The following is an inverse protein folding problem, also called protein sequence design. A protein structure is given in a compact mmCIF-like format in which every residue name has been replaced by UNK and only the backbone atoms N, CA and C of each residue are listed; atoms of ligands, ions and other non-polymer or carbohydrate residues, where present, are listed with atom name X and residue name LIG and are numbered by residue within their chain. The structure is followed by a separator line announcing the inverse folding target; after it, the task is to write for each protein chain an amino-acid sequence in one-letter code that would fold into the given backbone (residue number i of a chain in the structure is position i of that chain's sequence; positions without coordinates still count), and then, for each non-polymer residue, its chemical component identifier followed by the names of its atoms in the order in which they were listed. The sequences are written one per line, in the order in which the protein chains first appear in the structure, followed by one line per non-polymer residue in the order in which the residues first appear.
data_IF_938007573304
#
_entry.id   IF_938007573304
#
_cell.length_a   1.000
_cell.length_b   1.000
_cell.length_c   1.000
_cell.angle_alpha   90.00
_cell.angle_beta   90.00
_cell.angle_gamma   90.00
#
_symmetry.space_group_name_H-M   'P 1'
#
loop_
_entity.id
_entity.type
_entity.pdbx_description
1 polymer ?
#
# COMPACT_ATOMS: atom_id res chain seq x y z
N UNK A 1 -58.44 -42.49 14.72
CA UNK A 1 -57.75 -41.62 13.40
C UNK A 1 -56.20 -42.24 13.54
N UNK A 2 -55.70 -43.07 13.18
CA UNK A 2 -53.97 -43.33 13.18
C UNK A 2 -53.41 -41.83 12.54
N UNK A 3 -52.78 -41.39 13.28
CA UNK A 3 -51.54 -40.80 12.92
C UNK A 3 -50.15 -41.33 12.78
N UNK A 4 -49.68 -41.71 11.40
CA UNK A 4 -48.35 -42.20 11.81
C UNK A 4 -47.25 -41.52 12.14
N UNK A 5 -46.76 -41.30 13.30
CA UNK A 5 -45.54 -40.65 14.19
C UNK A 5 -44.31 -40.80 13.70
N UNK A 6 -44.13 -41.84 12.94
CA UNK A 6 -42.68 -42.32 12.76
C UNK A 6 -42.57 -43.38 11.93
N UNK A 7 -41.66 -43.49 10.74
CA UNK A 7 -41.20 -44.79 9.92
C UNK A 7 -39.80 -44.50 9.77
N UNK A 8 -39.12 -45.56 10.51
CA UNK A 8 -37.29 -45.57 9.82
C UNK A 8 -37.34 -46.88 8.43
N UNK A 9 -36.25 -46.45 7.60
CA UNK A 9 -35.88 -47.34 6.20
C UNK A 9 -35.49 -48.73 7.03
N UNK A 10 -35.50 -49.55 6.79
CA UNK A 10 -34.59 -51.01 6.42
C UNK A 10 -33.28 -50.22 6.09
N UNK A 11 -31.81 -50.24 6.89
CA UNK A 11 -30.90 -49.65 5.91
C UNK A 11 -30.37 -51.40 5.42
N UNK A 12 -30.21 -51.83 4.32
CA UNK A 12 -29.56 -52.64 3.84
C UNK A 12 -27.75 -52.41 3.54
N UNK A 13 -27.09 -53.04 4.00
CA UNK A 13 -25.83 -53.05 3.83
C UNK A 13 -25.39 -53.82 2.59
N UNK A 14 -24.87 -53.23 1.22
CA UNK A 14 -23.88 -53.73 0.44
C UNK A 14 -22.78 -53.87 0.49
N UNK A 15 -22.32 -55.28 -0.07
CA UNK A 15 -20.70 -55.78 0.14
C UNK A 15 -20.40 -55.98 -1.14
N UNK A 16 -19.19 -55.84 -1.67
CA UNK A 16 -18.38 -55.94 -2.39
C UNK A 16 -16.92 -56.45 -1.86
N UNK A 17 -16.44 -57.67 -2.95
CA UNK A 17 -14.76 -57.96 -2.57
C UNK A 17 -14.11 -56.95 -3.08
N UNK A 18 -13.11 -56.70 -1.99
CA UNK A 18 -11.55 -56.07 -2.83
C UNK A 18 -11.22 -55.55 -4.01
N UNK A 19 -11.26 -56.67 -4.55
CA UNK A 19 -10.89 -56.19 -5.79
C UNK A 19 -11.67 -56.59 -7.26
N UNK A 20 -13.09 -55.71 -6.72
CA UNK A 20 -14.64 -56.03 -7.79
C UNK A 20 -14.89 -54.56 -8.67
N UNK A 21 -15.55 -54.75 -9.93
CA UNK A 21 -16.42 -53.07 -9.91
C UNK A 21 -16.74 -51.95 -9.25
N UNK A 22 -17.24 -52.58 -8.18
CA UNK A 22 -17.81 -51.71 -7.48
C UNK A 22 -16.79 -51.26 -6.41
N UNK A 23 -15.71 -51.77 -5.94
CA UNK A 23 -14.70 -50.44 -5.37
C UNK A 23 -14.36 -50.10 -6.44
N UNK A 24 -13.57 -50.05 -7.38
CA UNK A 24 -13.39 -49.36 -8.76
C UNK A 24 -14.20 -48.52 -8.95
N UNK A 25 -15.50 -48.03 -8.98
CA UNK A 25 -16.50 -47.52 -9.10
C UNK A 25 -16.70 -46.33 -7.93
N UNK A 26 -16.88 -47.14 -6.67
CA UNK A 26 -16.33 -46.09 -5.15
C UNK A 26 -14.90 -45.07 -5.07
N UNK A 27 -14.01 -45.54 -5.85
CA UNK A 27 -12.87 -44.98 -5.69
C UNK A 27 -13.14 -43.88 -6.94
N UNK A 28 -13.57 -43.77 -7.94
CA UNK A 28 -13.66 -43.03 -9.54
C UNK A 28 -14.68 -41.89 -8.56
N UNK A 29 -15.51 -42.17 -7.65
CA UNK A 29 -16.70 -41.41 -7.18
C UNK A 29 -15.96 -40.58 -5.97
N UNK A 30 -14.70 -41.17 -5.45
CA UNK A 30 -14.00 -40.32 -4.29
C UNK A 30 -13.06 -39.47 -5.01
N UNK A 31 -12.37 -39.91 -5.85
CA UNK A 31 -11.82 -39.34 -7.17
C UNK A 31 -12.37 -38.00 -7.28
N UNK A 32 -13.96 -38.40 -8.08
CA UNK A 32 -14.40 -37.05 -8.67
C UNK A 32 -15.07 -35.68 -7.55
N UNK A 33 -15.16 -36.76 -6.66
CA UNK A 33 -15.38 -35.04 -4.96
C UNK A 33 -14.06 -34.88 -4.33
N UNK A 34 -13.07 -35.47 -4.56
CA UNK A 34 -11.72 -35.06 -4.52
C UNK A 34 -10.75 -33.64 -5.61
N UNK A 35 -10.81 -34.55 -6.96
CA UNK A 35 -9.86 -34.16 -8.10
C UNK A 35 -10.65 -32.59 -8.47
N UNK A 36 -11.87 -32.85 -9.21
CA UNK A 36 -11.97 -31.27 -9.79
C UNK A 36 -12.37 -30.16 -8.90
N UNK A 37 -13.34 -30.82 -7.93
CA UNK A 37 -13.15 -29.24 -6.95
C UNK A 37 -11.72 -28.52 -6.38
N UNK A 38 -10.42 -29.45 -6.60
CA UNK A 38 -9.00 -28.93 -6.21
C UNK A 38 -8.66 -27.96 -7.65
N UNK A 39 -9.15 -28.71 -9.04
CA UNK A 39 -9.02 -27.61 -10.08
C UNK A 39 -9.82 -26.61 -10.01
N UNK A 40 -10.87 -26.72 -9.88
CA UNK A 40 -11.75 -25.35 -10.25
C UNK A 40 -11.64 -24.51 -9.09
N UNK A 41 -11.29 -24.75 -7.96
CA UNK A 41 -10.68 -23.75 -6.72
C UNK A 41 -9.59 -23.21 -7.36
N UNK A 42 -8.39 -24.32 -7.72
CA UNK A 42 -6.89 -23.43 -8.30
C UNK A 42 -7.21 -22.49 -9.77
N UNK A 43 -8.13 -22.87 -10.37
CA UNK A 43 -8.39 -21.93 -11.45
C UNK A 43 -8.83 -20.91 -11.21
N UNK A 44 -9.46 -20.38 -10.38
CA UNK A 44 -10.67 -19.42 -9.80
C UNK A 44 -9.83 -18.57 -8.93
N UNK A 45 -8.47 -18.92 -8.52
CA UNK A 45 -7.03 -17.68 -8.12
C UNK A 45 -7.42 -17.47 -6.51
N UNK A 46 -8.74 -18.08 -5.94
CA UNK A 46 -8.42 -17.76 -4.35
C UNK A 46 -7.75 -18.23 -3.55
N UNK A 47 -7.12 -19.67 -4.05
CA UNK A 47 -6.56 -21.20 -3.70
C UNK A 47 -4.72 -20.71 -3.11
N UNK A 48 -4.43 -19.10 -3.90
CA UNK A 48 -3.12 -18.39 -3.76
C UNK A 48 -3.25 -17.55 -3.70
N UNK A 49 -3.21 -16.76 -2.58
CA UNK A 49 -3.58 -15.12 -2.78
C UNK A 49 -1.91 -14.49 -2.20
N UNK A 50 -1.39 -13.98 -3.59
CA UNK A 50 -0.11 -13.55 -3.33
C UNK A 50 -0.38 -12.42 -2.61
N UNK A 51 -1.46 -11.08 -2.82
CA UNK A 51 -0.89 -10.02 -2.13
C UNK A 51 -2.73 -9.60 -1.97
N UNK A 52 -2.52 -8.52 -0.75
CA UNK A 52 -3.59 -8.03 -0.14
C UNK A 52 -3.86 -6.93 0.41
N UNK A 53 -4.63 -5.64 0.46
CA UNK A 53 -4.59 -4.70 0.40
C UNK A 53 -5.37 -4.27 2.07
N UNK A 54 -4.88 -3.14 2.53
CA UNK A 54 -5.49 -2.76 4.12
C UNK A 54 -5.11 -1.35 4.02
N UNK A 55 -6.03 -0.41 4.84
CA UNK A 55 -5.81 1.10 4.71
C UNK A 55 -5.17 1.53 5.94
N UNK A 56 -4.25 2.45 6.29
CA UNK A 56 -3.73 2.81 7.10
C UNK A 56 -3.49 4.44 7.04
N UNK A 57 -3.17 5.34 7.72
CA UNK A 57 -2.63 6.82 7.65
C UNK A 57 -1.49 6.67 8.33
N UNK A 58 -0.40 6.94 7.91
CA UNK A 58 0.56 6.93 7.85
C UNK A 58 1.04 8.15 9.03
N UNK A 59 2.10 7.91 10.10
CA UNK A 59 2.40 8.66 11.32
C UNK A 59 3.76 9.45 10.51
N UNK A 60 3.48 10.62 10.28
CA UNK A 60 4.43 11.22 9.45
C UNK A 60 5.27 12.52 10.24
N UNK A 61 6.83 12.40 11.06
CA UNK A 61 7.35 13.41 11.03
C UNK A 61 8.41 14.35 10.52
N UNK A 62 8.39 15.29 10.60
CA UNK A 62 9.15 16.24 9.82
C UNK A 62 10.24 16.74 10.36
N UNK A 63 11.53 15.89 9.51
CA UNK A 63 12.94 15.98 10.36
C UNK A 63 13.46 17.63 10.40
N UNK A 64 13.17 18.68 9.70
CA UNK A 64 13.56 19.99 9.89
C UNK A 64 14.78 19.77 8.90
N UNK A 65 14.94 18.79 7.88
CA UNK A 65 15.73 18.68 6.99
C UNK A 65 14.69 19.61 5.54
N UNK A 66 15.69 20.23 4.66
CA UNK A 66 14.82 20.84 3.63
C UNK A 66 15.53 21.66 2.94
N UNK A 67 15.26 21.70 1.55
CA UNK A 67 15.98 22.41 0.28
C UNK A 67 14.84 23.10 -0.44
N UNK A 68 15.19 24.38 -0.43
CA UNK A 68 14.10 25.43 -1.10
C UNK A 68 15.04 26.02 -2.17
N UNK A 69 15.13 26.17 -3.59
CA UNK A 69 15.49 26.93 -4.61
C UNK A 69 13.95 27.98 -5.20
N UNK A 70 14.75 28.69 -5.20
CA UNK A 70 13.65 29.80 -6.03
C UNK A 70 14.81 30.35 -7.08
N UNK A 71 13.97 30.17 -8.37
CA UNK A 71 14.80 30.34 -9.45
C UNK A 71 13.86 31.44 -9.91
N UNK A 72 14.83 32.57 -10.84
CA UNK A 72 14.15 33.70 -11.58
C UNK A 72 14.04 33.70 -12.81
N UNK A 73 13.57 34.70 -13.95
CA UNK A 73 13.70 34.62 -15.29
C UNK A 73 15.12 34.49 -15.89
N UNK A 74 16.19 34.24 -15.31
CA UNK A 74 17.19 34.39 -15.85
C UNK A 74 17.89 33.31 -15.48
N UNK A 75 18.77 32.65 -16.09
CA UNK A 75 19.33 31.12 -15.78
C UNK A 75 20.51 31.23 -14.78
N UNK A 76 20.89 32.79 -14.39
CA UNK A 76 22.12 32.69 -13.10
C UNK A 76 20.91 33.45 -11.70
N UNK A 77 20.22 33.92 -12.11
CA UNK A 77 18.61 34.33 -10.86
C UNK A 77 18.68 33.41 -10.21
N UNK A 78 19.28 32.77 -9.19
CA UNK A 78 18.92 31.23 -8.47
C UNK A 78 19.35 31.48 -6.96
N UNK A 79 18.13 31.87 -6.43
CA UNK A 79 18.05 32.39 -4.65
C UNK A 79 17.51 30.74 -4.16
N UNK A 80 18.57 30.66 -2.70
CA UNK A 80 18.20 29.07 -2.29
C UNK A 80 18.31 29.49 -0.98
N UNK A 81 17.53 28.41 -0.28
CA UNK A 81 18.23 27.98 0.75
C UNK A 81 17.84 26.43 1.69
N UNK A 82 18.76 26.03 2.56
CA UNK A 82 18.23 24.80 3.17
C UNK A 82 18.32 24.92 4.84
N UNK A 83 18.12 24.04 5.37
CA UNK A 83 18.37 23.66 6.53
C UNK A 83 19.91 23.09 7.06
N UNK A 84 20.48 22.25 5.75
CA UNK A 84 21.69 22.10 5.89
C UNK A 84 23.10 22.71 5.70
N UNK A 85 23.82 23.10 6.93
CA UNK A 85 24.70 23.84 7.07
C UNK A 85 25.88 23.11 6.01
N UNK A 86 26.38 22.45 5.19
CA UNK A 86 27.54 22.23 4.31
C UNK A 86 26.46 22.38 3.19
N UNK A 87 25.03 22.28 2.71
CA UNK A 87 25.12 22.94 1.37
C UNK A 87 25.06 24.13 1.22
N UNK A 88 24.42 25.06 2.01
CA UNK A 88 24.31 26.53 2.52
C UNK A 88 25.63 26.74 2.27
N UNK A 89 27.29 26.03 2.58
CA UNK A 89 28.24 26.84 2.53
C UNK A 89 28.85 26.61 0.93
N UNK A 90 27.78 25.71 0.45
CA UNK A 90 28.45 25.83 -1.27
C UNK A 90 27.91 26.37 -2.25
N UNK A 91 26.51 27.18 -1.28
CA UNK A 91 25.96 28.47 -2.46
C UNK A 91 26.19 29.84 -2.01
N UNK A 92 26.48 29.80 -1.36
CA UNK A 92 27.80 31.37 -0.66
C UNK A 92 26.70 32.61 -1.10
N UNK A 93 26.67 33.10 -1.95
CA UNK A 93 26.53 34.38 -2.01
C UNK A 93 24.57 34.13 -2.71
N UNK A 94 24.19 33.27 -2.70
CA UNK A 94 23.19 32.93 -3.56
C UNK A 94 22.05 32.73 -2.08
N UNK A 95 22.67 32.15 -1.16
CA UNK A 95 21.85 32.49 -0.29
C UNK A 95 20.68 33.36 0.09
N UNK A 96 19.61 33.03 0.42
CA UNK A 96 18.70 34.15 1.13
C UNK A 96 17.91 33.28 2.51
N UNK A 97 17.83 33.90 3.75
CA UNK A 97 17.81 33.36 4.63
C UNK A 97 16.33 33.61 4.80
N UNK A 98 15.39 32.81 4.84
CA UNK A 98 13.81 33.19 4.93
C UNK A 98 13.34 33.14 6.75
N UNK A 99 12.22 33.67 6.89
CA UNK A 99 11.88 33.09 8.06
C UNK A 99 10.61 32.11 8.22
N UNK A 100 11.43 31.09 8.68
CA UNK A 100 11.12 29.74 8.41
C UNK A 100 9.98 29.18 10.00
N UNK A 101 8.62 28.68 9.28
CA UNK A 101 7.92 28.74 10.55
C UNK A 101 7.08 27.36 10.16
N UNK A 102 6.68 26.02 11.00
CA UNK A 102 5.77 25.07 10.65
C UNK A 102 5.42 24.53 12.10
N UNK A 103 4.36 23.91 11.63
CA UNK A 103 2.89 23.55 12.66
C UNK A 103 2.58 22.26 12.32
N UNK A 104 2.90 20.67 13.02
CA UNK A 104 2.14 19.56 12.87
C UNK A 104 1.11 19.99 13.38
N UNK A 105 -0.02 19.31 12.64
CA UNK A 105 -1.23 19.13 13.35
C UNK A 105 -1.91 17.87 13.77
N UNK A 106 -2.53 17.27 14.88
CA UNK A 106 -3.26 16.23 14.98
C UNK A 106 -4.84 16.95 15.13
N UNK A 107 -5.50 16.77 14.23
CA UNK A 107 -7.30 17.75 14.07
C UNK A 107 -8.19 17.09 14.72
N UNK A 108 -8.11 15.56 14.75
CA UNK A 108 -9.20 14.74 15.41
C UNK A 108 -8.46 14.39 16.98
N UNK A 109 -7.56 14.35 17.16
CA UNK A 109 -6.66 14.24 18.63
C UNK A 109 -6.67 12.53 18.45
N UNK A 110 -5.96 11.71 17.86
CA UNK A 110 -6.17 10.23 17.67
C UNK A 110 -4.71 10.23 17.90
N UNK A 111 -3.89 10.95 17.66
CA UNK A 111 -2.08 10.60 18.41
C UNK A 111 -1.38 10.56 17.13
N UNK A 112 -2.22 10.84 15.69
CA UNK A 112 -1.38 10.72 14.57
C UNK A 112 -1.59 11.97 13.74
N UNK A 113 -0.65 12.66 13.07
CA UNK A 113 -0.78 13.80 12.91
C UNK A 113 -1.41 13.72 11.38
N UNK A 114 -2.37 14.81 10.95
CA UNK A 114 -3.07 14.87 9.62
C UNK A 114 -2.28 15.73 9.26
N UNK A 115 -1.45 16.70 9.52
CA UNK A 115 -1.03 17.82 7.97
C UNK A 115 -0.07 18.08 8.76
N UNK A 116 0.46 19.02 7.82
CA UNK A 116 2.13 19.62 8.60
C UNK A 116 2.07 20.87 7.28
N UNK A 117 1.68 22.43 8.22
CA UNK A 117 1.65 23.68 7.55
C UNK A 117 3.37 24.01 7.85
N UNK A 118 3.70 24.66 6.52
CA UNK A 118 4.90 25.35 6.22
C UNK A 118 4.54 26.54 5.96
N UNK A 119 5.61 27.29 6.21
CA UNK A 119 5.82 28.94 5.55
C UNK A 119 6.87 29.39 5.91
N UNK A 120 7.45 30.06 4.70
CA UNK A 120 8.90 30.67 4.40
C UNK A 120 8.98 31.54 4.08
N UNK A 121 9.16 33.26 4.23
CA UNK A 121 8.79 34.32 4.06
C UNK A 121 10.17 34.70 3.49
N UNK A 122 11.11 35.00 2.40
CA UNK A 122 12.26 35.21 1.96
C UNK A 122 12.09 36.47 1.90
N UNK A 123 13.39 37.04 2.44
CA UNK A 123 13.85 38.63 2.04
C UNK A 123 13.82 38.81 0.42
N UNK A 124 13.56 39.72 -0.50
CA UNK A 124 13.86 40.18 -1.70
C UNK A 124 14.25 41.43 -1.74
N UNK A 125 15.42 41.52 -2.01
CA UNK A 125 16.07 42.66 -2.93
C UNK A 125 15.66 43.32 -4.28
N UNK A 126 15.66 44.02 -5.18
CA UNK A 126 14.88 44.98 -5.78
C UNK A 126 15.37 44.30 -7.47
N UNK A 127 16.17 43.63 -7.46
CA UNK A 127 16.61 42.69 -8.52
C UNK A 127 16.11 41.48 -8.24
N UNK A 128 15.80 41.02 -7.38
CA UNK A 128 15.59 39.76 -7.11
C UNK A 128 14.44 39.47 -7.87
N UNK A 129 14.40 38.28 -8.50
CA UNK A 129 12.32 37.77 -9.35
C UNK A 129 12.58 36.51 -9.34
N UNK A 130 11.18 35.70 -8.80
CA UNK A 130 11.24 34.69 -8.61
C UNK A 130 9.61 33.96 -9.85
N UNK A 131 10.10 33.37 -10.62
CA UNK A 131 9.67 32.98 -11.37
C UNK A 131 9.40 31.42 -11.38
N UNK A 132 9.68 30.45 -10.75
CA UNK A 132 9.84 28.99 -10.38
C UNK A 132 10.33 28.69 -8.93
N UNK A 133 9.49 27.55 -8.52
CA UNK A 133 9.75 27.54 -7.04
C UNK A 133 9.98 25.64 -6.76
N UNK A 134 11.19 25.35 -6.05
CA UNK A 134 11.77 24.07 -6.05
C UNK A 134 11.65 23.67 -4.50
N UNK A 135 11.01 23.18 -3.78
CA UNK A 135 10.69 22.50 -2.25
C UNK A 135 10.80 21.32 -2.19
N UNK A 136 11.90 21.02 -1.33
CA UNK A 136 12.27 19.14 -1.10
C UNK A 136 11.77 19.24 0.77
N UNK A 137 11.12 19.00 1.05
CA UNK A 137 11.29 18.73 2.18
C UNK A 137 11.28 17.46 2.78
N UNK A 138 12.48 16.82 3.84
CA UNK A 138 12.37 15.53 3.97
C UNK A 138 11.28 15.10 5.65
N UNK A 139 11.04 13.90 5.40
CA UNK A 139 10.12 13.35 6.88
C UNK A 139 10.45 12.16 7.25
N UNK A 140 9.99 11.70 8.19
CA UNK A 140 10.22 10.64 9.11
C UNK A 140 8.74 9.81 8.70
N UNK A 141 8.65 8.62 8.21
CA UNK A 141 7.10 8.07 8.51
C UNK A 141 6.86 6.57 8.81
N UNK A 142 6.09 6.76 9.80
CA UNK A 142 5.85 5.30 10.34
C UNK A 142 4.68 4.74 9.65
N UNK A 143 4.66 3.45 9.36
CA UNK A 143 3.52 2.01 9.58
C UNK A 143 3.57 1.71 10.65
N UNK A 144 2.19 1.24 11.05
CA UNK A 144 2.62 -0.11 12.37
C UNK A 144 1.17 -1.24 12.28
N UNK A 145 0.25 -1.51 11.61
CA UNK A 145 -0.99 -1.30 11.24
C UNK A 145 -0.49 -3.24 11.02
N UNK A 146 0.63 -3.92 10.03
CA UNK A 146 1.35 -4.77 10.03
C UNK A 146 2.33 -4.99 9.67
N UNK A 147 3.43 -4.44 8.88
CA UNK A 147 4.17 -4.70 9.57
C UNK A 147 5.27 -3.27 9.93
N UNK A 148 5.86 -3.15 11.16
CA UNK A 148 6.44 -1.52 11.70
C UNK A 148 7.65 -0.96 10.65
N UNK A 149 7.03 -0.22 9.58
CA UNK A 149 7.82 0.21 8.61
C UNK A 149 8.14 1.80 9.15
N UNK A 150 9.50 2.07 9.16
CA UNK A 150 9.74 3.17 9.39
C UNK A 150 10.73 3.46 8.08
N UNK A 151 10.46 4.86 7.67
CA UNK A 151 11.21 4.83 6.40
C UNK A 151 11.31 6.77 6.20
N UNK A 152 12.85 7.19 6.10
CA UNK A 152 12.70 8.38 5.51
C UNK A 152 11.88 9.02 4.14
N UNK A 153 11.41 9.75 4.16
CA UNK A 153 10.05 10.03 3.26
C UNK A 153 11.08 11.75 2.68
N UNK A 154 10.24 11.83 1.56
CA UNK A 154 10.50 13.11 0.90
C UNK A 154 9.10 13.40 0.20
N UNK A 155 8.98 14.60 0.31
CA UNK A 155 7.73 15.62 -0.18
C UNK A 155 8.52 16.60 -1.38
N UNK A 156 8.30 16.18 -2.60
CA UNK A 156 8.61 17.01 -3.47
C UNK A 156 7.81 18.05 -4.22
N UNK A 157 7.91 19.41 -4.33
CA UNK A 157 7.08 20.25 -4.49
C UNK A 157 7.56 21.33 -5.67
N UNK A 158 7.07 21.17 -6.89
CA UNK A 158 7.72 21.90 -8.13
C UNK A 158 6.63 22.78 -8.44
N UNK A 159 6.88 23.95 -9.25
CA UNK A 159 6.21 24.72 -9.70
C UNK A 159 6.83 25.74 -10.48
N UNK A 160 6.57 26.12 -11.96
CA UNK A 160 7.27 27.17 -12.69
C UNK A 160 5.89 28.02 -12.81
N UNK A 161 6.14 29.30 -12.63
CA UNK A 161 4.93 30.51 -13.61
C UNK A 161 5.54 30.84 -14.89
N UNK A 162 4.08 31.65 -15.57
CA UNK A 162 4.83 32.00 -16.63
C UNK A 162 5.43 33.52 -16.28
N UNK A 163 5.26 33.99 -14.74
CA UNK A 163 5.46 35.40 -14.92
C UNK A 163 5.76 35.60 -13.42
N UNK A 164 6.64 36.41 -13.25
CA UNK A 164 6.96 37.35 -11.59
C UNK A 164 6.23 36.70 -10.06
N UNK A 165 5.90 36.44 -9.56
CA UNK A 165 5.25 36.17 -8.58
C UNK A 165 6.00 36.66 -6.93
N UNK A 166 5.31 37.09 -6.21
CA UNK A 166 5.30 37.44 -4.70
C UNK A 166 4.98 36.27 -4.27
N UNK A 167 4.08 35.21 -4.58
CA UNK A 167 3.86 34.28 -3.11
C UNK A 167 3.29 32.99 -4.00
N UNK A 168 3.48 31.84 -3.44
CA UNK A 168 2.88 30.79 -4.25
C UNK A 168 2.50 30.06 -2.81
N UNK A 169 1.40 29.17 -2.83
CA UNK A 169 0.74 28.05 -1.96
C UNK A 169 0.56 26.69 -2.91
N UNK A 170 1.24 25.91 -1.75
CA UNK A 170 0.88 24.49 -2.00
C UNK A 170 0.11 23.63 -1.25
N UNK A 171 -0.87 22.84 -1.77
CA UNK A 171 -2.10 22.08 -1.09
C UNK A 171 -1.91 20.76 -1.90
N UNK A 172 -1.57 19.91 -0.74
CA UNK A 172 -1.39 18.11 -1.08
C UNK A 172 -1.66 17.30 -0.27
N UNK A 173 -1.74 16.35 -1.29
CA UNK A 173 -1.77 15.02 -0.18
C UNK A 173 -0.34 14.52 -0.22
N UNK A 174 0.54 14.48 1.05
CA UNK A 174 1.28 12.98 1.16
C UNK A 174 0.94 11.63 0.79
N UNK A 175 1.58 10.87 0.02
CA UNK A 175 1.38 8.98 -0.27
C UNK A 175 2.69 8.46 -0.13
N UNK A 176 2.43 7.06 0.20
CA UNK A 176 3.23 6.01 0.73
C UNK A 176 3.29 5.17 -0.93
N UNK A 177 4.59 5.77 -1.56
CA UNK A 177 4.54 4.68 -3.22
C UNK A 177 4.98 3.39 -2.30
N UNK A 178 4.59 2.54 -2.49
CA UNK A 178 5.07 1.17 -2.67
C UNK A 178 4.96 0.80 -3.97
N UNK A 179 6.27 0.05 -4.39
CA UNK A 179 6.48 -1.11 -5.68
C UNK A 179 6.62 -2.55 -5.33
N UNK A 180 6.34 -3.06 -4.59
CA UNK A 180 6.45 -4.17 -4.19
C UNK A 180 5.18 -4.14 -2.76
N UNK A 181 4.54 -5.43 -2.63
CA UNK A 181 3.77 -5.60 -1.31
C UNK A 181 4.65 -5.70 0.16
N UNK A 182 4.28 -4.70 0.71
CA UNK A 182 4.75 -4.75 2.26
C UNK A 182 4.59 -6.17 2.72
N UNK A 183 5.84 -6.98 3.74
CA UNK A 183 5.62 -7.92 4.46
C UNK A 183 4.68 -7.73 5.31
N UNK A 184 3.71 -8.77 5.90
CA UNK A 184 2.39 -9.53 6.52
C UNK A 184 3.08 -8.54 7.91
N UNK A 185 4.39 -8.98 8.84
CA UNK A 185 4.81 -8.75 10.10
C UNK A 185 6.22 -8.34 10.29
N UNK A 186 6.90 -7.94 11.06
CA UNK A 186 7.95 -7.67 11.25
C UNK A 186 8.57 -6.25 11.14
N UNK A 187 10.00 -5.99 11.25
CA UNK A 187 9.93 -4.81 11.88
C UNK A 187 11.14 -4.32 9.95
N UNK A 188 10.60 -3.21 9.55
CA UNK A 188 11.42 -2.63 8.17
C UNK A 188 11.71 -1.22 8.36
N UNK A 189 13.37 -1.19 8.58
CA UNK A 189 14.12 0.02 8.62
C UNK A 189 14.72 -0.02 7.35
N UNK A 190 15.11 -0.60 6.36
CA UNK A 190 15.88 -0.61 5.11
C UNK A 190 15.95 1.21 4.46
N UNK A 191 14.61 1.46 4.82
CA UNK A 191 14.83 2.96 3.96
C UNK A 191 14.82 4.01 5.14
N UNK A 192 14.88 3.84 6.53
CA UNK A 192 15.33 4.71 7.43
C UNK A 192 16.84 5.02 7.10
N UNK A 193 17.08 5.91 6.19
CA UNK A 193 18.27 6.31 5.89
C UNK A 193 18.03 7.32 5.11
N UNK A 194 19.05 8.58 5.72
CA UNK A 194 19.49 9.67 4.83
C UNK A 194 19.04 9.79 3.38
N UNK A 195 18.77 10.46 3.43
CA UNK A 195 18.16 11.23 1.87
C UNK A 195 19.06 12.50 1.32
N UNK A 196 18.97 13.48 2.41
CA UNK A 196 20.26 14.14 1.93
C UNK A 196 21.24 13.87 2.84
N UNK A 197 22.68 13.73 2.30
CA UNK A 197 23.99 13.61 3.28
C UNK A 197 24.40 15.30 3.67
N UNK A 198 23.98 15.57 4.92
CA UNK A 198 24.26 17.08 5.76
C UNK A 198 25.50 17.16 5.60
N UNK A 199 26.49 16.20 5.79
CA UNK A 199 27.95 16.47 5.92
C UNK A 199 28.97 16.01 4.88
N UNK A 200 27.95 15.85 3.59
CA UNK A 200 29.08 16.22 2.51
C UNK A 200 29.70 17.22 2.34
N UNK A 201 30.55 17.64 1.77
CA UNK A 201 31.37 19.01 0.88
C UNK A 201 31.20 18.96 -0.20
N UNK A 202 30.93 17.82 -0.75
CA UNK A 202 30.62 17.90 -2.37
C UNK A 202 29.43 18.19 -2.88
N UNK A 203 29.62 19.46 -3.72
CA UNK A 203 28.11 19.79 -4.72
C UNK A 203 27.32 18.23 -5.26
N UNK A 204 28.11 17.30 -6.04
CA UNK A 204 27.82 16.58 -6.34
C UNK A 204 26.22 15.95 -5.50
N UNK A 205 26.43 15.45 -4.50
CA UNK A 205 26.01 14.47 -3.51
C UNK A 205 24.76 15.61 -3.20
N UNK A 206 24.53 17.45 -3.54
CA UNK A 206 23.46 17.79 -3.51
C UNK A 206 22.47 18.01 -4.57
N UNK A 207 23.25 17.23 -5.90
CA UNK A 207 22.38 17.31 -7.19
C UNK A 207 20.85 17.50 -7.51
N UNK A 208 19.76 17.94 -7.33
CA UNK A 208 18.73 16.59 -6.99
C UNK A 208 18.08 16.23 -8.22
N UNK A 209 18.59 15.78 -9.08
CA UNK A 209 18.50 14.99 -10.35
C UNK A 209 19.24 13.12 -9.47
N UNK A 210 20.46 13.29 -9.05
CA UNK A 210 20.62 11.93 -8.70
C UNK A 210 19.83 11.85 -7.18
N UNK A 211 19.50 12.24 -6.38
CA UNK A 211 18.92 12.59 -5.30
C UNK A 211 17.50 11.60 -5.43
N UNK A 212 16.49 12.53 -6.47
CA UNK A 212 15.65 12.13 -7.05
C UNK A 212 15.45 10.96 -7.31
N UNK A 213 16.35 10.28 -8.35
CA UNK A 213 16.50 9.15 -9.31
C UNK A 213 16.86 8.06 -8.29
N UNK A 214 17.92 8.53 -7.33
CA UNK A 214 18.04 7.11 -6.08
C UNK A 214 16.65 6.72 -5.50
N UNK A 215 16.73 7.96 -4.92
CA UNK A 215 14.99 7.73 -3.71
C UNK A 215 13.74 6.90 -4.84
N UNK A 216 13.83 7.36 -5.85
CA UNK A 216 12.47 6.60 -6.68
C UNK A 216 12.79 5.08 -7.14
N UNK A 217 14.32 4.81 -6.50
CA UNK A 217 14.72 2.94 -6.69
C UNK A 217 14.73 2.41 -5.55
N UNK A 218 13.80 3.15 -4.71
CA UNK A 218 13.51 2.08 -3.35
C UNK A 218 11.99 1.57 -4.02
N UNK A 219 12.31 0.54 -2.92
CA UNK A 219 11.02 -0.04 -2.87
C UNK A 219 9.73 0.75 -2.31
N UNK A 220 10.13 1.45 -1.21
CA UNK A 220 9.03 2.53 -0.47
C UNK A 220 9.50 3.59 -0.68
N UNK A 221 9.08 4.92 -0.96
CA UNK A 221 9.07 5.89 -1.13
C UNK A 221 8.00 6.99 -0.81
N UNK A 222 8.03 8.10 -0.88
CA UNK A 222 6.92 9.26 -0.04
C UNK A 222 6.51 10.17 -1.21
N UNK A 223 5.81 10.46 -2.21
CA UNK A 223 5.17 11.83 -3.10
C UNK A 223 4.21 12.49 -2.58
N UNK A 224 3.83 13.83 -2.93
CA UNK A 224 2.40 14.17 -2.79
C UNK A 224 2.17 14.15 -4.38
N UNK A 225 0.81 13.72 -4.06
CA UNK A 225 -0.39 13.63 -4.40
C UNK A 225 -1.45 14.73 -4.65
N UNK A 226 -2.02 14.78 -5.57
CA UNK A 226 -3.29 15.87 -5.95
C UNK A 226 -2.85 17.60 -5.06
N UNK A 227 -1.53 17.87 -5.71
CA UNK A 227 -0.52 18.94 -5.34
C UNK A 227 -1.68 19.94 -6.30
N UNK A 228 -1.81 21.16 -5.70
CA UNK A 228 -2.73 22.11 -6.23
C UNK A 228 -1.61 23.33 -5.85
N UNK A 229 -1.29 24.35 -6.76
CA UNK A 229 -0.17 25.13 -6.24
C UNK A 229 -0.89 26.64 -6.77
N UNK A 230 -1.21 27.55 -6.31
CA UNK A 230 -1.95 29.50 -6.22
C UNK A 230 -0.88 29.99 -5.93
N UNK A 231 -0.17 30.21 -7.36
CA UNK A 231 0.64 31.14 -7.41
C UNK A 231 -0.29 32.92 -7.55
N UNK A 232 0.95 33.94 -7.13
CA UNK A 232 -0.05 35.56 -7.09
C UNK A 232 0.84 36.01 -7.47
N UNK A 233 0.47 36.78 -8.38
CA UNK A 233 1.37 38.11 -9.40
C UNK A 233 1.60 39.16 -8.93
N UNK A 234 2.75 39.71 -9.43
CA UNK A 234 3.00 40.95 -8.65
C UNK A 234 3.80 41.05 -7.81
N UNK A 235 4.45 42.15 -7.30
CA UNK A 235 5.37 42.27 -6.05
C UNK A 235 4.95 43.61 -5.73
N UNK A 236 4.55 44.10 -4.28
CA UNK A 236 5.26 45.51 -4.08
C UNK A 236 6.91 45.80 -3.61
N UNK A 237 7.34 46.60 -3.89
CA UNK A 237 8.96 46.41 -3.55
C UNK A 237 8.94 46.65 -2.05
N UNK A 238 10.32 45.76 -2.12
CA UNK A 238 10.07 45.60 -0.52
C UNK A 238 9.43 44.57 -0.08
N UNK A 239 8.49 44.42 -0.43
CA UNK A 239 7.93 42.87 0.20
C UNK A 239 8.35 41.17 0.38
N UNK A 240 8.89 40.58 0.99
CA UNK A 240 9.31 38.99 0.95
C UNK A 240 8.51 38.20 0.02
N UNK A 241 9.01 37.41 -0.19
CA UNK A 241 8.79 36.37 -1.38
C UNK A 241 7.95 35.29 -0.04
N UNK A 242 6.44 34.93 -0.19
CA UNK A 242 5.88 34.03 0.62
C UNK A 242 5.84 32.83 -0.16
N UNK A 243 6.50 31.79 0.68
CA UNK A 243 6.23 30.17 0.24
C UNK A 243 5.67 29.47 1.19
N UNK A 244 4.33 28.96 1.26
CA UNK A 244 3.74 28.04 1.84
C UNK A 244 3.01 26.59 1.54
N UNK A 245 3.27 25.95 2.26
CA UNK A 245 2.61 24.34 1.69
C UNK A 245 1.78 23.86 2.74
N UNK A 246 0.98 22.92 2.77
CA UNK A 246 0.02 22.55 3.12
C UNK A 246 0.48 21.27 3.16
N UNK A 247 0.71 20.11 3.65
CA UNK A 247 0.64 18.58 3.09
C UNK A 247 -0.40 17.56 4.29
N UNK A 248 -1.52 17.12 3.95
CA UNK A 248 -1.92 16.63 4.23
C UNK A 248 -1.69 14.62 4.26
N UNK A 249 -1.81 14.18 5.86
CA UNK A 249 -1.61 12.75 5.58
C UNK A 249 -3.45 11.89 5.75
N UNK A 250 -3.79 11.78 4.44
CA UNK A 250 -5.05 11.19 4.57
C UNK A 250 -4.31 9.64 4.57
N UNK A 251 -5.66 8.86 4.85
CA UNK A 251 -5.73 7.21 4.71
C UNK A 251 -6.11 6.51 3.71
N UNK A 252 -4.79 5.72 3.65
CA UNK A 252 -4.12 5.17 2.22
C UNK A 252 -4.47 3.88 1.83
N UNK A 253 -4.14 3.04 0.72
CA UNK A 253 -4.34 1.89 0.63
C UNK A 253 -3.01 1.13 0.48
N UNK A 254 -2.57 0.36 1.27
CA UNK A 254 -1.17 -0.35 1.29
C UNK A 254 -1.08 -1.78 0.60
N UNK A 255 -0.65 -2.67 0.08
CA UNK A 255 -0.57 -3.69 -0.33
C UNK A 255 0.32 -4.76 0.98
N UNK A 256 0.35 -5.73 0.89
CA UNK A 256 0.90 -6.50 2.21
C UNK A 256 0.66 -8.32 1.36
N UNK A 257 2.04 -8.94 1.79
CA UNK A 257 1.86 -10.15 1.26
C UNK A 257 1.22 -10.93 2.13
N UNK A 258 0.25 -11.77 2.17
CA UNK A 258 -0.32 -12.45 3.06
C UNK A 258 0.23 -13.51 3.57
N UNK A 259 0.34 -14.06 4.87
CA UNK A 259 0.84 -15.18 5.29
C UNK A 259 0.23 -16.49 4.98
N UNK A 260 0.96 -17.76 5.83
CA UNK A 260 0.82 -19.08 5.05
C UNK A 260 -0.15 -19.44 5.67
N UNK A 261 -1.23 -18.90 6.98
CA UNK A 261 -1.96 -19.73 7.53
C UNK A 261 -3.32 -18.16 7.13
N UNK A 262 -3.43 -17.24 6.57
CA UNK A 262 -3.92 -16.32 5.80
C UNK A 262 -4.54 -17.00 4.72
N UNK A 263 -3.48 -17.31 3.77
CA UNK A 263 -3.36 -18.27 2.72
C UNK A 263 -4.20 -19.56 2.74
N UNK A 264 -3.94 -20.20 3.63
CA UNK A 264 -4.64 -21.33 4.08
C UNK A 264 -6.05 -21.37 4.29
N UNK A 265 -6.21 -20.17 5.42
CA UNK A 265 -7.67 -20.10 5.70
C UNK A 265 -8.49 -19.82 4.99
N UNK A 266 -8.34 -18.67 3.76
CA UNK A 266 -9.04 -18.96 2.67
C UNK A 266 -9.47 -19.83 1.30
N UNK A 267 -8.25 -20.67 0.91
CA UNK A 267 -8.35 -21.69 0.42
C UNK A 267 -9.01 -22.93 0.76
N UNK A 268 -9.11 -22.81 2.65
CA UNK A 268 -9.92 -24.47 2.93
C UNK A 268 -11.39 -23.47 2.61
N UNK A 269 -11.77 -22.64 2.90
CA UNK A 269 -13.32 -21.76 2.80
C UNK A 269 -13.88 -22.49 1.26
N UNK A 270 -12.74 -22.03 0.63
CA UNK A 270 -13.15 -21.95 -1.42
C UNK A 270 -13.14 -23.24 -1.66
N UNK A 271 -12.19 -24.42 -1.07
CA UNK A 271 -12.23 -25.51 -1.53
C UNK A 271 -13.75 -26.19 -0.53
N UNK A 272 -13.85 -26.18 0.56
CA UNK A 272 -15.08 -26.69 1.19
C UNK A 272 -16.30 -26.51 0.34
N UNK A 273 -16.63 -25.02 0.12
CA UNK A 273 -17.62 -24.66 -0.46
C UNK A 273 -18.16 -25.69 -2.07
N UNK A 274 -16.56 -25.89 -2.93
CA UNK A 274 -16.95 -26.64 -4.00
C UNK A 274 -17.65 -28.54 -3.56
N UNK A 275 -16.21 -28.60 -2.62
CA UNK A 275 -16.93 -30.25 -2.28
C UNK A 275 -17.83 -30.69 -1.82
N UNK A 276 -18.62 -29.69 -1.05
CA UNK A 276 -19.73 -29.69 -0.80
C UNK A 276 -20.98 -30.17 -2.13
N UNK A 277 -21.08 -29.32 -3.15
CA UNK A 277 -21.94 -29.80 -3.73
C UNK A 277 -21.36 -31.18 -5.06
N UNK A 278 -19.92 -31.31 -5.44
CA UNK A 278 -19.67 -32.64 -5.74
C UNK A 278 -19.81 -33.45 -4.60
N UNK A 279 -20.03 -33.85 -2.87
CA UNK A 279 -20.86 -34.32 -2.55
C UNK A 279 -21.93 -34.75 -2.74
N UNK A 280 -22.61 -33.50 -3.05
CA UNK A 280 -24.06 -33.82 -3.02
C UNK A 280 -24.83 -34.93 -4.56
N UNK A 281 -23.49 -34.04 -5.88
CA UNK A 281 -23.97 -34.91 -6.86
C UNK A 281 -23.06 -36.64 -6.78
N UNK A 282 -22.30 -37.05 -6.26
CA UNK A 282 -21.65 -38.14 -5.64
C UNK A 282 -22.96 -38.91 -4.91
N UNK A 283 -23.42 -38.45 -3.88
CA UNK A 283 -24.57 -39.23 -3.19
C UNK A 283 -25.75 -39.40 -3.98
N UNK A 284 -26.15 -38.40 -5.12
CA UNK A 284 -26.87 -38.74 -6.00
C UNK A 284 -26.66 -40.08 -7.13
N UNK A 285 -25.39 -39.94 -7.92
CA UNK A 285 -24.94 -41.04 -8.59
C UNK A 285 -24.88 -42.13 -8.12
N UNK A 286 -24.24 -42.26 -6.67
CA UNK A 286 -23.97 -43.16 -5.95
C UNK A 286 -25.25 -44.46 -5.42
N UNK A 287 -26.35 -43.29 -4.92
CA UNK A 287 -27.72 -43.78 -4.83
C UNK A 287 -28.05 -44.49 -6.34
N UNK A 288 -28.08 -44.07 -7.01
CA UNK A 288 -28.70 -44.44 -8.73
C UNK A 288 -28.09 -45.46 -8.99
N UNK A 289 -26.81 -45.63 -9.01
CA UNK A 289 -25.92 -47.00 -9.13
C UNK A 289 -26.49 -48.46 -8.25
N UNK A 290 -26.70 -48.10 -7.34
CA UNK A 290 -27.05 -49.28 -6.20
C UNK A 290 -28.16 -49.33 -5.75
N UNK A 291 -29.09 -48.06 -5.87
CA UNK A 291 -30.72 -48.74 -6.16
C UNK A 291 -31.01 -49.35 -7.80
N UNK A 292 -30.20 -49.27 -8.49
CA UNK A 292 -30.89 -50.10 -9.70
C UNK A 292 -29.74 -51.07 -10.07
N UNK A 293 -29.19 -51.54 -9.02
CA UNK A 293 -28.42 -52.76 -9.01
C UNK A 293 -27.41 -52.65 -10.43
N UNK A 294 -26.69 -51.76 -10.91
CA UNK A 294 -25.94 -51.47 -12.23
C UNK A 294 -25.06 -52.39 -12.03
N UNK A 295 -24.19 -52.67 -10.69
CA UNK A 295 -23.11 -53.51 -10.79
C UNK A 295 -23.85 -54.34 -9.63
N UNK A 296 -22.50 -55.98 -10.16
CA UNK A 296 -23.01 -56.69 -9.07
C UNK A 296 -22.46 -56.30 -7.80
N UNK A 297 -23.42 -56.36 -6.49
CA UNK A 297 -23.10 -56.15 -4.90
C UNK A 297 -23.98 -57.27 -4.12
N UNK A 298 -23.15 -57.73 -2.91
CA UNK A 298 -24.54 -58.68 -2.21
C UNK A 298 -24.76 -57.74 -1.32
N UNK A 299 -26.17 -57.76 -1.37
CA UNK A 299 -27.23 -57.49 0.03
C UNK A 299 -27.16 -58.13 0.96
N UNK A 300 -26.40 -57.51 1.85
CA UNK A 300 -27.31 -58.62 3.42
C UNK A 300 -28.41 -57.97 4.47
N UNK A 301 -28.99 -58.40 4.36
CA UNK A 301 -30.37 -57.82 4.94
C UNK A 301 -29.93 -58.77 6.99
N UNK A 302 -29.53 -57.53 7.51
CA UNK A 302 -29.88 -57.70 9.04
C UNK A 302 -30.88 -57.78 9.59
N UNK A 303 -31.30 -58.94 9.12
CA UNK A 303 -31.88 -59.55 10.37
C UNK A 303 -31.73 -59.78 11.54
N UNK A 304 -31.67 -58.61 12.24
CA UNK A 304 -31.66 -59.08 14.22
C UNK A 304 -32.54 -60.35 14.16
N UNK A 305 -32.02 -61.68 14.35
CA UNK A 305 -32.28 -62.83 15.16
C UNK A 305 -33.11 -62.04 16.62
#
# INVERSE_FOLDING_TARGET
MLIKVFSAPITADQYAPLLSKAVIVKLCLHLLILIPPFFIAYSTKGLWLREEFYQEQPDVEFTRELIVILHGSTPHSILTWSTLPSYNRLLQTRIRIPLFKFREEDANQDGIRDYIDVSMEFPMQLDDDVTHVTCLLIHEVKLSKHALVTLRGMSYLDYAAAGQGHAIHFSGEMRVRQRNALPSYGKLTTYNTQILNSSSPYASDYDLNTIITNYLTRNLSTFVDNIIPVWQYGQAVGQPFTLSARIYYPNQLLFYQPEFWQVVKFAWIQYLAIVILFIFVADVITRYIFTNFLIPTIVMSNEKS
#
